data_IF_368447223460
#
_entry.id   IF_368447223460
#
_cell.length_a   1.000
_cell.length_b   1.000
_cell.length_c   1.000
_cell.angle_alpha   90.00
_cell.angle_beta   90.00
_cell.angle_gamma   90.00
#
_symmetry.space_group_name_H-M   'P 1'
#
loop_
_entity.id
_entity.type
_entity.pdbx_description
1 polymer ?
#
# COMPACT_ATOMS: atom_id res chain seq x y z
N UNK A 1 -42.10 16.55 2.02
CA UNK A 1 -40.48 16.27 2.65
C UNK A 1 -39.88 15.52 1.83
N UNK A 2 -38.92 16.07 0.77
CA UNK A 2 -37.98 15.59 0.05
C UNK A 2 -37.60 14.09 0.15
N UNK A 3 -37.87 13.13 -0.54
CA UNK A 3 -37.33 12.25 -0.96
C UNK A 3 -35.58 11.94 -1.19
N UNK A 4 -34.82 12.05 -0.43
CA UNK A 4 -33.24 12.28 -0.39
C UNK A 4 -33.27 10.68 -0.78
N UNK A 5 -33.28 10.64 -2.95
CA UNK A 5 -32.92 9.43 -3.24
C UNK A 5 -32.12 8.95 -2.53
N UNK A 6 -31.89 7.46 -2.17
CA UNK A 6 -31.09 6.19 -1.98
C UNK A 6 -30.29 5.93 -3.28
N UNK A 7 -29.49 7.53 -4.14
CA UNK A 7 -28.76 7.25 -4.98
C UNK A 7 -27.04 7.04 -4.76
N UNK A 8 -26.36 5.92 -5.90
CA UNK A 8 -25.01 5.99 -5.76
C UNK A 8 -24.15 7.53 -5.63
N UNK A 9 -23.11 7.90 -4.65
CA UNK A 9 -22.25 8.61 -4.67
C UNK A 9 -21.99 9.57 -6.36
N UNK A 10 -22.64 10.66 -6.84
CA UNK A 10 -21.97 11.24 -8.16
C UNK A 10 -20.75 10.96 -7.90
N UNK A 11 -19.60 11.41 -9.30
CA UNK A 11 -18.47 10.32 -9.75
C UNK A 11 -17.78 11.65 -8.85
N UNK A 12 -18.02 12.68 -8.71
CA UNK A 12 -17.05 13.76 -7.41
C UNK A 12 -17.21 13.17 -6.88
N UNK A 13 -18.31 13.00 -6.24
CA UNK A 13 -18.57 13.00 -4.04
C UNK A 13 -17.19 11.84 -4.08
N UNK A 14 -17.13 10.68 -5.01
CA UNK A 14 -16.31 9.33 -4.77
C UNK A 14 -15.19 9.41 -4.63
N UNK A 15 -14.55 11.29 -5.84
CA UNK A 15 -13.24 11.05 -5.89
C UNK A 15 -12.82 11.58 -4.05
N UNK A 16 -13.92 13.01 -4.16
CA UNK A 16 -13.75 13.72 -2.77
C UNK A 16 -13.24 12.56 -1.38
N UNK A 17 -13.99 11.67 -1.35
CA UNK A 17 -14.67 10.88 -0.17
C UNK A 17 -13.41 9.91 -0.33
N UNK A 18 -12.60 9.48 -1.58
CA UNK A 18 -11.11 9.03 -1.69
C UNK A 18 -10.08 10.04 -0.52
N UNK A 19 -10.14 11.18 -1.55
CA UNK A 19 -8.93 12.03 -0.84
C UNK A 19 -9.29 12.55 1.09
N UNK A 20 -10.23 12.27 0.61
CA UNK A 20 -10.72 12.57 2.51
C UNK A 20 -10.17 11.34 3.53
N UNK A 21 -10.60 10.54 3.03
CA UNK A 21 -9.69 9.00 3.35
C UNK A 21 -8.49 9.12 3.57
N UNK A 22 -7.97 8.93 2.60
CA UNK A 22 -6.59 9.09 2.38
C UNK A 22 -5.75 10.24 3.53
N UNK A 23 -6.17 11.70 3.23
CA UNK A 23 -5.95 12.91 4.07
C UNK A 23 -5.71 12.52 5.66
N UNK A 24 -7.34 12.46 5.66
CA UNK A 24 -7.67 12.17 7.20
C UNK A 24 -7.20 10.77 7.89
N UNK A 25 -6.65 9.90 6.90
CA UNK A 25 -6.26 8.83 7.47
C UNK A 25 -4.43 8.76 7.81
N UNK A 26 -4.09 9.87 6.90
CA UNK A 26 -2.81 9.80 7.47
C UNK A 26 -2.05 10.65 8.44
N UNK A 27 -3.41 12.03 8.60
CA UNK A 27 -3.12 12.90 10.09
C UNK A 27 -3.40 12.06 10.78
N UNK A 28 -4.46 11.54 11.15
CA UNK A 28 -4.74 10.51 12.03
C UNK A 28 -4.15 9.55 12.74
N UNK A 29 -3.35 8.60 11.72
CA UNK A 29 -2.43 7.82 11.85
C UNK A 29 -1.17 8.25 12.62
N UNK A 30 -0.86 9.64 11.74
CA UNK A 30 0.55 10.09 11.83
C UNK A 30 0.20 10.84 13.42
N UNK A 31 -0.56 11.30 13.87
CA UNK A 31 -0.78 12.00 15.11
C UNK A 31 -0.55 11.11 16.34
N UNK A 32 -1.32 9.79 16.20
CA UNK A 32 -1.49 8.83 16.77
C UNK A 32 -0.10 7.90 17.23
N UNK A 33 0.62 7.62 16.14
CA UNK A 33 1.62 7.34 16.14
C UNK A 33 3.00 7.90 16.77
N UNK A 34 2.79 9.39 16.32
CA UNK A 34 3.48 10.35 17.08
C UNK A 34 3.66 9.77 18.37
N UNK A 35 2.44 10.39 19.22
CA UNK A 35 1.71 10.48 20.50
C UNK A 35 2.26 9.18 21.39
N UNK A 36 1.85 8.46 20.76
CA UNK A 36 2.67 6.35 21.42
C UNK A 36 3.85 6.33 20.72
N UNK A 37 4.42 6.58 20.49
CA UNK A 37 5.93 6.31 19.96
C UNK A 37 6.82 7.57 21.17
N UNK A 38 6.11 8.79 21.04
CA UNK A 38 6.87 9.70 22.35
C UNK A 38 6.72 9.38 24.06
N UNK A 39 5.18 9.04 23.93
CA UNK A 39 4.78 8.17 24.82
C UNK A 39 5.44 7.31 25.73
N UNK A 40 5.81 6.18 25.18
CA UNK A 40 6.74 4.84 24.74
C UNK A 40 8.61 5.09 24.93
N UNK A 41 8.81 6.27 24.82
CA UNK A 41 9.94 6.64 24.39
C UNK A 41 10.70 6.34 23.48
N UNK A 42 10.31 5.56 22.51
CA UNK A 42 10.67 5.12 21.03
C UNK A 42 11.39 6.12 19.47
N UNK A 43 12.05 5.49 18.79
CA UNK A 43 12.71 6.16 17.74
C UNK A 43 12.61 5.85 16.57
N UNK A 44 11.92 6.35 15.63
CA UNK A 44 11.65 6.55 14.10
C UNK A 44 13.16 6.12 13.88
N UNK A 45 14.41 6.42 13.63
CA UNK A 45 15.41 6.57 12.63
C UNK A 45 16.28 5.38 13.18
N UNK A 46 16.31 4.38 14.16
CA UNK A 46 17.32 3.33 14.01
C UNK A 46 16.87 1.93 12.99
N UNK A 47 17.98 1.79 12.46
CA UNK A 47 17.81 1.10 11.25
C UNK A 47 17.54 -0.67 11.72
N UNK A 48 17.35 -1.56 10.84
CA UNK A 48 16.23 -2.80 11.81
C UNK A 48 17.93 -3.81 11.69
N UNK A 49 18.71 -3.76 10.67
CA UNK A 49 19.51 -4.47 10.33
C UNK A 49 20.43 -5.58 11.18
N UNK A 50 20.29 -6.89 10.71
CA UNK A 50 21.28 -7.96 11.43
C UNK A 50 22.82 -7.56 11.35
N UNK A 51 23.76 -7.33 10.39
CA UNK A 51 24.98 -6.66 10.91
C UNK A 51 25.27 -4.98 10.97
N UNK A 52 23.89 -4.52 11.35
CA UNK A 52 24.44 -2.80 12.08
C UNK A 52 24.41 -2.70 13.55
N UNK A 53 23.27 -4.45 14.17
CA UNK A 53 23.13 -4.60 15.07
C UNK A 53 24.82 -5.39 15.76
N UNK A 54 25.06 -6.02 14.75
CA UNK A 54 25.80 -7.36 15.57
C UNK A 54 27.32 -6.02 15.60
N UNK A 55 27.71 -5.09 14.59
CA UNK A 55 28.95 -4.73 15.21
C UNK A 55 28.28 -3.34 15.67
N UNK A 56 27.13 -2.66 16.46
CA UNK A 56 26.95 -1.55 16.78
C UNK A 56 26.99 -2.56 18.82
N UNK A 57 26.13 -3.45 18.61
CA UNK A 57 26.19 -4.01 20.17
C UNK A 57 27.89 -4.62 20.23
N UNK A 58 28.97 -4.85 19.64
CA UNK A 58 29.70 -5.03 19.61
C UNK A 58 30.55 -4.06 20.09
N UNK A 59 30.75 -2.50 19.74
CA UNK A 59 31.14 -1.32 20.17
C UNK A 59 30.02 -0.71 21.21
N UNK A 60 28.99 -1.21 21.59
CA UNK A 60 28.27 -0.70 22.99
C UNK A 60 29.12 -1.57 24.03
N UNK A 61 29.03 -3.07 24.10
CA UNK A 61 29.67 -3.65 24.97
C UNK A 61 31.31 -3.16 25.28
N UNK A 62 31.72 -2.46 24.18
CA UNK A 62 33.23 -2.25 23.75
C UNK A 62 33.35 -1.30 24.93
N UNK A 63 32.00 0.13 24.53
CA UNK A 63 32.30 1.20 25.03
C UNK A 63 31.24 1.20 26.64
N UNK A 64 30.77 0.07 27.16
CA UNK A 64 29.92 0.19 28.55
C UNK A 64 28.86 0.77 28.08
N UNK A 65 28.00 0.52 26.67
CA UNK A 65 27.36 1.29 26.63
C UNK A 65 26.13 0.89 26.71
N UNK A 66 24.66 1.00 27.82
CA UNK A 66 23.31 0.31 27.67
C UNK A 66 22.94 -0.14 26.12
N UNK A 67 22.85 -1.72 26.36
CA UNK A 67 22.12 -2.63 25.30
C UNK A 67 21.12 -1.95 25.02
N UNK A 68 20.48 -1.00 25.29
CA UNK A 68 18.88 -0.55 24.96
C UNK A 68 18.93 0.06 23.51
N UNK A 69 17.81 -0.34 22.82
CA UNK A 69 17.38 0.38 21.44
C UNK A 69 15.92 0.48 22.21
N UNK A 70 15.63 2.15 21.55
CA UNK A 70 14.07 2.74 21.74
C UNK A 70 13.62 2.06 20.52
N UNK A 71 13.59 1.45 19.60
CA UNK A 71 13.25 0.89 18.59
C UNK A 71 11.47 0.85 18.64
N UNK A 72 10.44 0.97 18.08
CA UNK A 72 9.47 0.82 17.87
C UNK A 72 9.32 -0.52 17.42
N UNK A 73 8.75 -1.57 18.34
CA UNK A 73 8.87 -3.06 18.33
C UNK A 73 7.76 -3.62 16.93
N UNK A 74 8.11 -3.87 16.09
CA UNK A 74 7.12 -4.48 15.04
C UNK A 74 5.65 -4.65 15.24
N UNK A 75 5.37 -4.98 16.35
CA UNK A 75 3.74 -5.21 16.77
C UNK A 75 3.41 -4.09 16.78
N UNK A 76 3.71 -3.39 17.72
CA UNK A 76 3.85 -1.65 17.86
C UNK A 76 3.70 -0.90 16.36
N UNK A 77 4.36 -0.94 15.50
CA UNK A 77 4.46 -0.69 14.42
C UNK A 77 3.48 -1.14 13.23
N UNK A 78 3.19 -2.28 13.10
CA UNK A 78 2.20 -2.80 12.97
C UNK A 78 0.55 -2.41 13.10
N UNK A 79 0.56 -2.76 15.21
CA UNK A 79 -0.52 -1.58 15.15
C UNK A 79 -0.64 0.11 15.11
N UNK A 80 0.40 0.44 14.84
CA UNK A 80 0.35 2.13 14.68
C UNK A 80 -0.22 2.10 12.63
N UNK A 81 -0.05 1.23 12.09
CA UNK A 81 -1.09 1.15 10.61
C UNK A 81 -2.75 1.25 10.87
N UNK A 82 -3.27 0.43 11.85
CA UNK A 82 -4.77 0.36 11.97
C UNK A 82 -5.16 1.53 11.91
N UNK A 83 -5.00 2.65 12.59
CA UNK A 83 -5.80 4.10 12.34
C UNK A 83 -5.81 4.29 10.87
N UNK A 84 -4.49 4.15 10.11
CA UNK A 84 -5.07 4.46 8.65
C UNK A 84 -5.61 3.20 7.97
N UNK A 85 -5.42 2.63 8.37
CA UNK A 85 -6.46 1.30 7.68
C UNK A 85 -7.64 1.04 8.06
N UNK A 86 -8.20 1.94 8.81
CA UNK A 86 -9.71 2.53 9.53
C UNK A 86 -10.24 3.54 8.51
N UNK A 87 -9.09 4.62 8.45
CA UNK A 87 -9.80 5.25 7.68
C UNK A 87 -10.05 5.10 5.81
N UNK A 88 -9.03 4.22 5.53
CA UNK A 88 -9.07 3.55 4.43
C UNK A 88 -10.00 2.91 4.02
N UNK A 89 -10.19 1.74 5.00
CA UNK A 89 -11.75 0.80 4.61
C UNK A 89 -12.57 1.62 5.00
N UNK A 90 -12.73 2.09 6.39
CA UNK A 90 -13.96 2.31 6.97
C UNK A 90 -14.85 3.95 5.78
N UNK A 91 -14.21 4.44 5.17
CA UNK A 91 -14.59 5.56 4.30
C UNK A 91 -15.95 4.47 3.22
N UNK A 92 -15.40 3.97 2.25
CA UNK A 92 -15.34 3.30 1.22
C UNK A 92 -16.82 2.16 1.79
N UNK A 93 -16.51 1.77 3.14
CA UNK A 93 -17.75 0.66 4.16
C UNK A 93 -18.97 1.62 4.73
N UNK A 94 -18.62 2.83 5.29
CA UNK A 94 -19.52 3.85 5.85
C UNK A 94 -20.45 4.12 4.26
N UNK A 95 -19.99 4.64 3.33
CA UNK A 95 -20.56 5.34 2.35
C UNK A 95 -22.02 4.28 1.86
N UNK A 96 -21.06 2.92 1.53
CA UNK A 96 -21.72 1.50 1.15
C UNK A 96 -22.92 1.63 2.05
N UNK A 97 -22.76 1.77 3.56
CA UNK A 97 -23.46 1.33 4.14
C UNK A 97 -24.74 2.77 4.56
N UNK A 98 -24.62 3.68 4.34
CA UNK A 98 -25.16 4.92 4.39
C UNK A 98 -26.33 4.98 3.20
N UNK A 99 -25.79 4.26 2.04
CA UNK A 99 -26.44 4.59 0.83
C UNK A 99 -26.57 3.38 0.09
N UNK A 100 -26.65 2.17 0.71
CA UNK A 100 -27.33 0.84 0.55
C UNK A 100 -26.67 0.43 -0.96
N UNK A 101 -25.17 0.74 -0.95
CA UNK A 101 -24.30 0.26 -2.05
C UNK A 101 -24.41 -1.14 -1.93
N UNK A 102 -24.19 -1.58 -3.39
CA UNK A 102 -23.86 -2.93 -3.17
C UNK A 102 -22.41 -3.32 -3.64
N UNK A 103 -21.67 -3.68 -2.88
CA UNK A 103 -20.02 -3.83 -3.13
C UNK A 103 -19.95 -4.51 -4.79
N UNK A 104 -20.40 -5.20 -4.89
CA UNK A 104 -19.99 -5.80 -6.19
C UNK A 104 -20.35 -4.77 -7.83
N UNK A 105 -21.69 -4.04 -7.71
CA UNK A 105 -21.60 -3.24 -8.58
C UNK A 105 -21.67 -2.08 -7.99
N UNK A 106 -21.31 -1.56 -7.53
CA UNK A 106 -20.68 -0.07 -7.11
C UNK A 106 -18.99 -0.10 -6.88
N UNK A 107 -18.26 -0.86 -6.37
CA UNK A 107 -17.12 -1.13 -6.15
C UNK A 107 -16.40 -1.91 -6.80
N UNK A 108 -16.98 -2.81 -7.74
CA UNK A 108 -16.42 -4.15 -8.37
C UNK A 108 -16.05 -5.39 -7.40
N UNK A 109 -16.27 -5.18 -6.44
CA UNK A 109 -16.18 -6.61 -5.17
C UNK A 109 -16.43 -7.64 -5.73
N UNK A 110 -15.28 -8.37 -6.09
CA UNK A 110 -15.50 -9.60 -6.50
C UNK A 110 -14.54 -10.79 -6.89
N UNK A 111 -14.22 -11.70 -7.55
CA UNK A 111 -12.87 -12.46 -7.91
C UNK A 111 -13.10 -13.57 -8.72
N UNK A 112 -12.52 -14.14 -9.76
CA UNK A 112 -12.60 -15.33 -10.09
C UNK A 112 -11.69 -16.18 -10.04
N UNK A 113 -11.74 -17.51 -9.96
CA UNK A 113 -10.33 -18.48 -10.01
C UNK A 113 -9.07 -17.38 -11.12
N UNK A 114 -9.71 -17.42 -12.33
CA UNK A 114 -9.29 -16.44 -13.22
C UNK A 114 -8.27 -15.54 -12.74
N UNK A 115 -8.13 -14.82 -11.76
CA UNK A 115 -8.54 -13.39 -11.17
C UNK A 115 -7.16 -13.86 -10.46
N UNK A 116 -7.09 -14.88 -9.85
CA UNK A 116 -6.21 -15.14 -8.61
C UNK A 116 -4.98 -15.73 -9.67
N UNK A 117 -5.01 -16.68 -10.12
CA UNK A 117 -3.35 -17.23 -11.29
C UNK A 117 -3.18 -15.95 -12.56
N UNK A 118 -3.99 -15.21 -13.05
CA UNK A 118 -3.44 -14.24 -13.96
C UNK A 118 -3.22 -12.83 -13.21
N UNK A 119 -3.80 -12.68 -11.92
CA UNK A 119 -3.13 -12.07 -11.15
C UNK A 119 -1.90 -11.77 -10.48
N UNK A 120 -1.77 -12.97 -9.93
CA UNK A 120 -0.29 -13.53 -9.41
C UNK A 120 0.34 -13.27 -10.29
N UNK A 121 0.53 -14.45 -11.63
CA UNK A 121 1.38 -14.30 -12.64
C UNK A 121 2.03 -12.60 -12.76
N UNK A 122 0.82 -11.46 -13.25
CA UNK A 122 0.79 -10.45 -13.85
C UNK A 122 1.76 -9.78 -12.32
N UNK A 123 1.69 -9.59 -11.50
CA UNK A 123 2.09 -9.03 -10.11
C UNK A 123 3.34 -9.42 -9.79
N UNK A 124 3.71 -11.11 -10.09
CA UNK A 124 5.20 -11.67 -10.44
C UNK A 124 5.70 -10.89 -11.48
N UNK A 125 5.44 -10.83 -12.87
CA UNK A 125 5.99 -10.47 -13.99
C UNK A 125 6.79 -8.95 -13.55
N UNK A 126 4.99 -8.16 -12.90
CA UNK A 126 5.47 -6.78 -12.32
C UNK A 126 7.12 -6.80 -11.57
N UNK A 127 6.79 -7.10 -10.43
CA UNK A 127 8.32 -7.44 -9.86
C UNK A 127 9.23 -7.23 -10.57
N UNK A 128 9.58 -8.73 -10.86
CA UNK A 128 10.46 -9.05 -11.22
C UNK A 128 10.91 -9.04 -12.90
N UNK A 129 10.27 -8.17 -13.67
CA UNK A 129 10.29 -7.81 -15.05
C UNK A 129 10.09 -6.57 -15.24
N UNK A 130 8.93 -5.75 -15.02
CA UNK A 130 8.89 -4.47 -15.46
C UNK A 130 9.28 -3.43 -14.27
N UNK A 131 9.62 -3.90 -13.15
CA UNK A 131 10.40 -3.12 -12.29
C UNK A 131 12.16 -2.72 -12.74
N UNK A 132 12.76 -3.75 -12.97
CA UNK A 132 14.24 -3.90 -13.08
C UNK A 132 13.98 -3.28 -14.44
N UNK A 133 13.41 -3.51 -15.64
CA UNK A 133 13.47 -2.58 -16.69
C UNK A 133 13.11 -1.01 -16.16
N UNK A 134 12.18 -0.80 -15.56
CA UNK A 134 12.09 0.95 -15.44
C UNK A 134 13.55 1.22 -14.41
N UNK A 135 13.96 0.52 -13.86
CA UNK A 135 15.01 1.11 -13.00
C UNK A 135 16.62 0.90 -13.46
N UNK A 136 16.66 -0.01 -14.27
CA UNK A 136 17.77 -0.25 -15.08
C UNK A 136 18.70 1.16 -15.89
N UNK A 137 17.70 2.02 -16.50
CA UNK A 137 17.92 3.17 -16.54
C UNK A 137 18.74 3.80 -15.42
N UNK A 138 17.76 4.43 -14.56
CA UNK A 138 17.55 5.14 -13.61
C UNK A 138 18.82 4.76 -12.55
N UNK A 139 19.53 3.40 -12.32
CA UNK A 139 20.64 2.87 -11.62
C UNK A 139 21.70 3.50 -12.03
N UNK A 140 21.66 4.47 -13.34
CA UNK A 140 22.73 5.44 -13.38
C UNK A 140 23.39 6.66 -12.94
N UNK A 141 22.09 7.12 -11.85
CA UNK A 141 22.17 8.30 -11.47
C UNK A 141 21.22 8.21 -9.99
N UNK A 142 21.19 6.65 -9.35
CA UNK A 142 20.57 6.65 -8.28
C UNK A 142 21.17 5.31 -7.70
N UNK A 143 21.58 5.00 -6.21
CA UNK A 143 22.15 4.31 -5.53
C UNK A 143 21.08 2.61 -5.86
N UNK A 144 21.24 1.90 -5.84
CA UNK A 144 20.25 0.36 -6.00
C UNK A 144 19.89 0.17 -4.89
N UNK A 145 20.92 0.29 -4.06
CA UNK A 145 20.58 -0.14 -2.49
C UNK A 145 19.66 0.50 -1.90
N UNK A 146 19.49 2.02 -2.15
CA UNK A 146 19.01 3.15 -1.41
C UNK A 146 17.00 2.57 -2.27
N UNK A 147 16.49 1.93 -3.08
CA UNK A 147 15.55 1.41 -3.93
C UNK A 147 14.97 0.15 -2.74
N UNK A 148 16.03 -0.93 -2.12
CA UNK A 148 15.23 -1.68 -1.24
C UNK A 148 15.15 -1.16 0.21
N UNK A 149 16.21 -0.02 0.63
CA UNK A 149 15.93 -0.07 2.30
C UNK A 149 14.92 0.18 2.73
N UNK A 150 13.92 0.87 2.17
CA UNK A 150 12.37 0.67 3.03
C UNK A 150 11.66 -0.77 3.29
N UNK A 151 12.39 -1.27 2.20
CA UNK A 151 11.39 -3.06 2.64
C UNK A 151 12.40 -3.62 3.15
N UNK A 152 13.68 -3.49 3.25
CA UNK A 152 14.92 -4.19 4.09
C UNK A 152 14.08 -3.90 5.33
N UNK A 153 14.11 -2.72 5.80
CA UNK A 153 13.93 -2.13 7.33
C UNK A 153 12.73 -2.72 7.36
N UNK A 154 11.47 -3.19 6.56
CA UNK A 154 10.34 -3.39 6.97
C UNK A 154 10.61 -4.80 7.50
N UNK A 155 10.83 -5.63 6.36
CA UNK A 155 11.09 -7.10 6.83
C UNK A 155 11.94 -7.61 7.93
N UNK A 156 13.19 -6.35 8.19
CA UNK A 156 13.70 -7.28 8.99
C UNK A 156 13.43 -6.46 10.40
N UNK A 157 12.73 -5.85 10.42
CA UNK A 157 11.76 -5.60 12.02
C UNK A 157 10.98 -6.80 12.54
N UNK A 158 10.95 -7.94 11.15
CA UNK A 158 10.11 -9.05 11.85
C UNK A 158 11.23 -10.01 12.03
N UNK A 159 11.77 -9.73 13.55
CA UNK A 159 12.85 -10.37 14.20
C UNK A 159 11.90 -11.42 14.59
N UNK A 160 11.13 -12.03 14.31
CA UNK A 160 10.61 -13.40 15.33
C UNK A 160 9.91 -14.26 14.30
N UNK A 161 9.55 -15.33 14.26
CA UNK A 161 8.11 -15.97 13.28
C UNK A 161 6.87 -15.62 13.21
N UNK A 162 6.43 -15.46 14.68
CA UNK A 162 5.26 -14.34 14.79
C UNK A 162 4.98 -13.09 14.32
N UNK A 163 6.30 -12.23 14.16
CA UNK A 163 6.66 -11.21 13.49
C UNK A 163 6.41 -11.45 11.80
N UNK A 164 7.25 -12.46 11.43
CA UNK A 164 7.07 -12.53 10.00
C UNK A 164 5.43 -12.96 9.43
N UNK A 165 5.14 -13.75 10.54
CA UNK A 165 3.55 -13.76 10.06
C UNK A 165 2.81 -12.82 9.97
N UNK A 166 2.91 -11.75 10.97
CA UNK A 166 2.16 -10.81 11.13
C UNK A 166 2.53 -9.30 9.96
N UNK A 167 4.19 -9.44 9.36
CA UNK A 167 4.08 -8.47 8.67
C UNK A 167 3.69 -9.36 6.94
N UNK A 168 3.94 -10.51 6.86
CA UNK A 168 2.79 -11.56 5.73
C UNK A 168 1.59 -10.84 5.68
N UNK A 169 0.53 -11.25 6.98
CA UNK A 169 -0.72 -10.68 6.85
C UNK A 169 -0.89 -9.30 6.45
N UNK A 170 -0.43 -8.59 7.38
CA UNK A 170 -0.55 -7.02 6.56
C UNK A 170 0.28 -6.87 5.36
N UNK A 171 1.02 -7.21 4.61
CA UNK A 171 2.16 -6.42 3.28
C UNK A 171 1.05 -7.46 2.43
N UNK A 172 0.59 -8.54 2.82
CA UNK A 172 0.51 -10.01 1.63
C UNK A 172 -0.80 -9.95 1.37
N UNK A 173 -1.78 -9.70 2.53
CA UNK A 173 -3.29 -9.53 2.49
C UNK A 173 -3.68 -8.50 2.61
N UNK A 174 -3.24 -7.60 3.92
CA UNK A 174 -3.87 -6.71 4.25
C UNK A 174 -3.94 -5.21 3.17
N UNK A 175 -2.53 -4.76 2.82
CA UNK A 175 -2.36 -3.81 1.91
C UNK A 175 -2.77 -3.79 0.68
N UNK A 176 -2.80 -4.98 0.11
CA UNK A 176 -3.66 -5.25 -1.08
C UNK A 176 -4.92 -4.97 -0.87
N UNK A 177 -6.05 -5.55 -0.21
CA UNK A 177 -7.28 -5.48 0.17
C UNK A 177 -7.76 -3.88 0.42
N UNK A 178 -7.22 -3.33 1.29
CA UNK A 178 -7.53 -1.79 1.67
C UNK A 178 -7.42 -1.46 0.54
N UNK A 179 -5.93 -1.20 -0.28
CA UNK A 179 -5.48 -0.35 -0.67
C UNK A 179 -6.37 -0.48 -2.25
N UNK A 180 -6.51 -1.33 -3.03
CA UNK A 180 -7.48 -1.61 -4.09
C UNK A 180 -8.87 -1.38 -4.15
N UNK A 181 -8.89 -1.66 -2.99
CA UNK A 181 -11.21 -1.07 -2.38
C UNK A 181 -10.87 0.29 -2.45
N UNK A 182 -9.83 1.27 -2.16
CA UNK A 182 -9.68 2.10 -2.36
C UNK A 182 -9.50 2.98 -3.35
N UNK A 183 -8.55 2.77 -3.89
CA UNK A 183 -7.94 3.79 -4.94
C UNK A 183 -8.34 2.60 -6.00
N UNK A 184 -8.73 1.68 -6.13
CA UNK A 184 -9.71 0.84 -7.55
C UNK A 184 -11.26 1.23 -7.40
N UNK A 185 -11.35 0.18 -6.45
CA UNK A 185 -12.78 0.16 -6.09
C UNK A 185 -13.64 2.00 -5.84
N UNK A 186 -12.93 3.21 -5.29
CA UNK A 186 -13.42 4.83 -4.68
C UNK A 186 -12.83 5.38 -5.83
N UNK A 187 -11.96 5.74 -5.82
CA UNK A 187 -10.95 6.26 -6.50
C UNK A 187 -10.78 6.97 -8.09
N UNK A 188 -10.42 5.76 -8.68
CA UNK A 188 -10.10 5.29 -9.93
C UNK A 188 -12.01 4.84 -10.69
N UNK A 189 -12.80 4.56 -9.99
CA UNK A 189 -14.10 4.22 -10.57
C UNK A 189 -14.61 5.93 -10.55
N UNK A 190 -14.66 6.68 -9.72
CA UNK A 190 -15.53 8.27 -9.52
C UNK A 190 -14.37 8.64 -10.61
N UNK A 191 -13.24 8.85 -10.88
CA UNK A 191 -12.58 9.83 -12.05
C UNK A 191 -12.73 8.69 -13.10
N UNK A 192 -12.81 7.65 -13.57
CA UNK A 192 -13.18 7.03 -15.02
C UNK A 192 -14.85 7.25 -15.18
N UNK A 193 -15.27 7.27 -14.31
CA UNK A 193 -16.77 7.83 -14.41
C UNK A 193 -16.97 9.49 -14.70
N UNK A 194 -16.43 10.22 -13.30
CA UNK A 194 -16.47 11.55 -14.03
C UNK A 194 -15.90 11.98 -15.26
N UNK A 195 -14.80 10.97 -16.12
CA UNK A 195 -13.95 11.99 -17.32
C UNK A 195 -14.75 10.54 -18.47
N UNK A 196 -16.09 10.28 -18.27
CA UNK A 196 -16.64 8.85 -19.08
C UNK A 196 -16.61 9.73 -20.57
N UNK A 197 -16.97 11.14 -20.36
CA UNK A 197 -17.68 12.10 -21.64
C UNK A 197 -16.44 12.22 -22.42
N UNK A 198 -15.26 12.30 -22.54
CA UNK A 198 -13.66 12.06 -22.91
C UNK A 198 -13.35 10.85 -23.80
N UNK A 199 -14.17 9.67 -23.27
CA UNK A 199 -13.68 8.33 -23.91
C UNK A 199 -12.64 7.39 -23.42
N UNK A 200 -11.88 7.31 -24.63
CA UNK A 200 -10.09 6.41 -24.03
C UNK A 200 -9.43 7.30 -23.60
N UNK A 201 -9.80 9.22 -23.70
CA UNK A 201 -8.68 9.94 -22.90
C UNK A 201 -9.31 10.14 -21.36
N UNK A 202 -10.49 10.10 -21.10
CA UNK A 202 -10.82 9.83 -19.87
C UNK A 202 -10.51 8.51 -18.87
N UNK A 203 -10.59 7.30 -19.73
CA UNK A 203 -10.39 6.23 -19.49
C UNK A 203 -8.55 6.32 -18.57
N UNK A 204 -8.06 6.72 -19.50
CA UNK A 204 -6.44 6.86 -19.79
C UNK A 204 -5.96 7.69 -18.19
N UNK A 205 -6.50 8.86 -18.33
CA UNK A 205 -6.74 9.95 -17.17
C UNK A 205 -7.41 8.89 -15.65
N UNK A 206 -8.33 8.44 -16.00
CA UNK A 206 -8.75 8.01 -14.45
C UNK A 206 -7.47 6.88 -13.82
N UNK A 207 -6.49 6.04 -15.20
CA UNK A 207 -5.93 5.19 -14.57
C UNK A 207 -4.35 5.70 -14.36
N UNK A 208 -3.77 7.02 -14.82
CA UNK A 208 -3.43 7.76 -14.41
C UNK A 208 -3.04 8.29 -13.50
N UNK A 209 -4.10 9.32 -13.40
CA UNK A 209 -4.75 9.97 -12.01
C UNK A 209 -4.86 9.10 -10.85
N UNK A 210 -5.27 7.92 -10.38
CA UNK A 210 -5.71 7.31 -9.41
C UNK A 210 -4.39 6.66 -9.07
N UNK A 211 -3.35 5.71 -10.48
CA UNK A 211 -2.40 5.57 -10.02
C UNK A 211 -1.20 6.10 -9.39
N UNK A 212 -1.15 8.04 -9.96
CA UNK A 212 -0.57 9.12 -9.53
C UNK A 212 -0.89 9.65 -7.91
N UNK A 213 -1.40 9.42 -7.37
CA UNK A 213 -2.00 9.69 -6.29
C UNK A 213 -1.90 8.15 -5.49
N UNK A 214 -1.89 7.46 -5.72
CA UNK A 214 -1.68 5.67 -5.03
C UNK A 214 0.09 5.72 -5.09
N UNK A 215 1.06 6.17 -5.46
CA UNK A 215 2.25 6.20 -5.53
C UNK A 215 2.80 7.51 -4.60
N UNK A 216 2.25 8.69 -4.86
CA UNK A 216 2.16 9.78 -4.32
C UNK A 216 1.97 9.62 -2.52
N UNK A 217 0.77 8.89 -2.07
CA UNK A 217 0.61 8.64 -0.98
C UNK A 217 1.72 7.66 -0.20
N UNK A 218 3.10 7.19 -0.95
CA UNK A 218 3.79 6.61 -0.15
C UNK A 218 4.80 7.99 0.44
N UNK A 219 4.85 8.85 -0.17
CA UNK A 219 6.45 9.61 0.14
C UNK A 219 7.29 8.92 -0.33
N UNK A 220 7.21 8.20 -1.10
CA UNK A 220 8.68 7.10 -1.34
C UNK A 220 9.33 7.82 -2.97
N UNK A 221 10.30 9.10 -2.94
CA UNK A 221 10.54 9.37 -4.34
C UNK A 221 11.36 8.51 -5.21
N UNK A 222 12.11 8.10 -4.65
CA UNK A 222 12.91 6.67 -5.37
C UNK A 222 12.11 5.16 -5.66
N UNK A 223 11.26 5.62 -5.04
CA UNK A 223 10.11 3.97 -5.40
C UNK A 223 9.28 4.71 -6.08
N UNK A 224 8.77 5.93 -6.51
CA UNK A 224 7.62 6.55 -7.19
C UNK A 224 7.39 5.75 -8.30
N UNK A 225 8.83 5.82 -9.36
CA UNK A 225 8.25 4.96 -10.94
C UNK A 225 7.91 3.74 -10.91
N UNK A 226 8.50 3.03 -9.69
CA UNK A 226 8.13 1.44 -9.40
C UNK A 226 6.38 1.42 -8.76
N UNK A 227 6.09 2.23 -7.87
CA UNK A 227 5.17 2.24 -7.63
C UNK A 227 3.63 2.32 -8.33
N UNK A 228 4.05 3.78 -9.20
CA UNK A 228 3.59 4.39 -10.34
C UNK A 228 2.93 3.25 -11.38
N UNK A 229 3.99 2.23 -11.67
CA UNK A 229 4.05 1.58 -12.73
C UNK A 229 3.01 0.36 -12.09
N UNK A 230 3.33 -0.03 -11.00
CA UNK A 230 2.03 -1.38 -10.62
C UNK A 230 0.51 -0.71 -10.23
N UNK A 231 0.98 0.61 -9.57
CA UNK A 231 -0.43 1.58 -9.55
C UNK A 231 -0.95 1.23 -11.12
N UNK A 232 -0.76 1.31 -12.09
CA UNK A 232 -0.96 1.34 -13.66
C UNK A 232 -1.43 0.08 -14.33
N UNK A 233 -1.04 -1.04 -13.64
CA UNK A 233 -1.01 -2.21 -14.29
C UNK A 233 -2.34 -3.00 -13.54
N UNK A 234 -2.70 -2.39 -11.76
CA UNK A 234 -3.82 -3.02 -11.40
C UNK A 234 -4.82 -2.18 -11.76
N UNK A 235 -4.89 -0.57 -11.65
CA UNK A 235 -5.62 -0.20 -12.53
C UNK A 235 -6.25 -0.66 -13.99
N UNK A 236 -5.45 -0.50 -14.86
CA UNK A 236 -5.98 -1.20 -16.31
C UNK A 236 -6.36 -2.56 -16.46
N UNK A 237 -5.90 -3.50 -15.29
CA UNK A 237 -6.35 -4.74 -14.85
C UNK A 237 -7.82 -4.82 -14.57
N UNK A 238 -7.87 -3.79 -13.56
CA UNK A 238 -9.71 -3.50 -13.20
C UNK A 238 -10.61 -2.69 -14.02
N UNK A 239 -9.90 -1.69 -14.46
CA UNK A 239 -10.83 -1.77 -15.99
C UNK A 239 -11.19 -2.06 -16.74
N UNK A 240 -10.15 -3.28 -16.95
CA UNK A 240 -10.78 -4.81 -18.02
C UNK A 240 -11.31 -5.27 -17.13
N UNK A 241 -11.47 -5.80 -16.30
CA UNK A 241 -12.36 -7.03 -15.60
C UNK A 241 -13.71 -6.28 -14.97
N UNK A 242 -13.66 -4.98 -14.51
CA UNK A 242 -14.82 -4.70 -13.44
C UNK A 242 -14.50 -4.77 -12.58
N UNK A 243 -13.38 -5.79 -11.93
CA UNK A 243 -13.08 -6.62 -10.76
C UNK A 243 -12.16 -6.25 -9.96
N UNK A 244 -12.69 -6.03 -8.60
CA UNK A 244 -11.33 -5.84 -7.72
C UNK A 244 -10.19 -7.22 -7.48
N UNK A 245 -10.91 -8.49 -7.49
CA UNK A 245 -9.79 -9.47 -7.30
C UNK A 245 -8.64 -9.54 -8.25
N UNK A 246 -8.96 -8.97 -9.67
CA UNK A 246 -7.83 -9.03 -10.54
C UNK A 246 -6.62 -8.03 -9.77
N UNK A 247 -7.12 -6.95 -9.45
CA UNK A 247 -6.21 -5.81 -9.09
C UNK A 247 -5.45 -6.44 -7.72
N UNK A 248 -6.31 -6.95 -6.91
CA UNK A 248 -6.12 -7.44 -5.17
C UNK A 248 -4.50 -8.52 -6.18
N UNK A 249 -5.11 -9.50 -6.70
CA UNK A 249 -4.17 -10.78 -7.03
C UNK A 249 -3.11 -10.06 -7.43
N UNK A 250 -2.44 -9.06 -8.44
CA UNK A 250 -1.79 -8.47 -8.97
C UNK A 250 -0.84 -7.66 -7.94
N UNK A 251 -1.40 -7.38 -6.83
CA UNK A 251 -0.59 -6.31 -5.61
C UNK A 251 -0.63 -7.52 -4.83
N UNK A 252 -1.17 -8.93 -4.50
CA UNK A 252 -0.89 -9.61 -4.13
C UNK A 252 0.87 -10.21 -4.08
N UNK A 253 0.50 -10.25 -5.61
CA UNK A 253 1.78 -11.56 -6.21
C UNK A 253 3.03 -10.40 -6.13
N UNK A 254 3.23 -9.22 -6.73
CA UNK A 254 4.06 -8.05 -6.23
C UNK A 254 4.48 -7.97 -5.09
N UNK A 255 3.74 -7.81 -3.91
CA UNK A 255 4.01 -7.80 -2.40
C UNK A 255 4.65 -9.22 -2.02
N UNK A 256 4.18 -10.41 -2.20
CA UNK A 256 4.71 -11.58 -2.34
C UNK A 256 6.30 -12.16 -2.80
N UNK A 257 6.12 -11.58 -3.84
CA UNK A 257 7.42 -11.57 -4.70
C UNK A 257 8.85 -10.35 -3.81
N UNK A 258 8.24 -9.45 -3.31
CA UNK A 258 9.25 -8.66 -2.56
C UNK A 258 9.69 -9.19 -1.49
N UNK A 259 8.67 -9.59 -0.32
CA UNK A 259 8.86 -10.21 0.68
C UNK A 259 9.61 -11.48 0.89
N UNK A 260 9.70 -12.17 -0.35
CA UNK A 260 10.36 -13.34 -0.53
C UNK A 260 11.41 -13.20 -1.00
N UNK A 261 11.70 -12.32 -1.75
CA UNK A 261 13.16 -11.98 -2.19
C UNK A 261 14.07 -11.33 -0.89
N UNK A 262 13.34 -10.47 -0.32
CA UNK A 262 14.31 -9.79 0.80
C UNK A 262 14.42 -10.85 2.23
N UNK A 263 12.96 -11.77 2.50
CA UNK A 263 13.63 -12.52 2.88
C UNK A 263 15.09 -13.96 3.22
N UNK A 264 14.81 -14.11 1.34
CA UNK A 264 16.06 -14.65 1.19
C UNK A 264 17.62 -14.27 1.10
N UNK A 265 17.57 -12.84 1.43
CA UNK A 265 18.84 -11.97 1.63
C UNK A 265 19.27 -11.85 2.92
N UNK A 266 18.46 -12.36 3.90
CA UNK A 266 18.69 -12.20 5.45
C UNK A 266 18.19 -13.38 6.15
N UNK A 267 17.91 -14.71 5.74
CA UNK A 267 18.16 -16.22 6.13
C UNK A 267 19.52 -16.91 6.01
#
# INVERSE_FOLDING_TARGET
>A
MASVEDSAPSPGRRVLLAFAAIFVGIVVSSAIGATVVSAAGWEFDVPSGLGDDFGRIAGQVAAEVPLDHNRVPLVARVLLTVPLWVCLLGVPWLVSRRQKLDLRRDFGWGSSRRDVGVGLVVGIATQALLLPLIYMPLLRFIDGDDLAVPARNLVASADSSLGVLALVALTVVGAPIAEEFLYRGLLHRGLAERLAHRGRIGRALAVLGSSTVFAASHFQLLQFPGLLAVGIVAAVAFQMTGRLGTAIWIHVGFNATSVVVLLRQIA
#
